data_IF_149694105675
#
_entry.id   IF_149694105675
#
_cell.length_a   1.000
_cell.length_b   1.000
_cell.length_c   1.000
_cell.angle_alpha   90.00
_cell.angle_beta   90.00
_cell.angle_gamma   90.00
#
_symmetry.space_group_name_H-M   'P 1'
#
loop_
_entity.id
_entity.type
_entity.pdbx_description
1 polymer ?
#
# COMPACT_ATOMS: atom_id res chain seq x y z
N UNK A 1 -0.84 -15.30 72.25
CA UNK A 1 -2.15 -14.97 70.97
C UNK A 1 -1.50 -13.85 70.40
N UNK A 2 -1.05 -14.44 69.28
CA UNK A 2 -0.97 -13.81 68.48
C UNK A 2 -0.88 -14.19 66.86
N UNK A 3 -2.27 -13.62 66.45
CA UNK A 3 -2.60 -13.68 64.76
C UNK A 3 -1.81 -13.29 63.96
N UNK A 4 -1.10 -13.59 62.98
CA UNK A 4 -1.69 -14.10 61.32
C UNK A 4 -2.23 -12.09 60.78
N UNK A 5 -1.34 -12.09 59.99
CA UNK A 5 -1.74 -10.36 58.63
C UNK A 5 -0.60 -11.14 57.42
N UNK A 6 -1.11 -12.03 57.13
CA UNK A 6 0.03 -12.22 55.51
C UNK A 6 -1.25 -11.71 54.72
N UNK A 7 -1.12 -10.38 54.33
CA UNK A 7 -1.68 -9.77 53.37
C UNK A 7 -1.29 -10.62 51.69
N UNK A 8 -2.08 -11.22 51.45
CA UNK A 8 -1.79 -11.40 50.10
C UNK A 8 -2.81 -10.96 49.13
N UNK A 9 -2.71 -9.60 48.14
CA UNK A 9 -3.30 -9.08 46.87
C UNK A 9 -2.68 -8.78 45.86
N UNK A 10 -2.50 -9.81 44.83
CA UNK A 10 -3.62 -9.70 43.79
C UNK A 10 -2.31 -8.86 42.71
N UNK A 11 -2.10 -9.29 41.60
CA UNK A 11 -1.50 -8.61 40.66
C UNK A 11 -2.56 -7.53 39.94
N UNK A 12 -2.60 -6.69 39.12
CA UNK A 12 -3.19 -6.12 38.29
C UNK A 12 -3.60 -6.91 36.78
N UNK A 13 -5.07 -7.18 37.05
CA UNK A 13 -5.56 -7.41 35.49
C UNK A 13 -5.12 -6.92 34.41
N UNK A 14 -4.89 -7.64 33.68
CA UNK A 14 -4.73 -7.10 32.10
C UNK A 14 -5.69 -7.20 31.75
N UNK A 15 -6.50 -5.93 31.59
CA UNK A 15 -7.63 -5.88 30.44
C UNK A 15 -7.10 -6.06 28.90
N UNK A 16 -7.50 -7.01 28.97
CA UNK A 16 -7.46 -7.05 27.17
C UNK A 16 -8.09 -6.31 26.34
N UNK A 17 -6.54 -5.23 25.24
CA UNK A 17 -6.96 -4.62 24.73
C UNK A 17 -7.84 -5.46 23.38
N UNK A 18 -8.92 -5.17 23.02
CA UNK A 18 -9.53 -6.20 21.62
C UNK A 18 -8.19 -5.72 20.45
N UNK A 19 -7.73 -5.94 20.00
CA UNK A 19 -6.67 -5.91 18.78
C UNK A 19 -8.12 -6.02 17.66
N UNK A 20 -8.58 -4.86 17.02
CA UNK A 20 -9.63 -4.42 16.05
C UNK A 20 -8.59 -4.94 14.85
N UNK A 21 -8.11 -5.69 14.00
CA UNK A 21 -7.87 -6.39 13.08
C UNK A 21 -8.90 -5.93 11.94
N UNK A 22 -8.17 -4.81 11.41
CA UNK A 22 -9.75 -4.04 10.02
C UNK A 22 -9.69 -5.08 9.13
N UNK A 23 -10.95 -5.32 9.00
CA UNK A 23 -11.53 -6.36 7.51
C UNK A 23 -11.19 -6.01 6.26
N UNK A 24 -10.04 -6.60 5.69
CA UNK A 24 -9.78 -5.33 4.28
C UNK A 24 -11.30 -6.18 3.95
N UNK A 25 -11.87 -5.55 3.03
CA UNK A 25 -12.59 -5.69 2.52
C UNK A 25 -12.28 -6.72 0.59
N UNK A 26 -12.89 -7.52 0.82
CA UNK A 26 -12.39 -8.59 -0.11
C UNK A 26 -13.05 -8.08 -1.74
N UNK A 27 -11.96 -6.96 -2.03
CA UNK A 27 -12.32 -6.25 -3.83
C UNK A 27 -12.37 -8.01 -4.81
N UNK A 28 -14.14 -7.89 -4.22
CA UNK A 28 -14.77 -9.23 -5.51
C UNK A 28 -14.41 -8.25 -7.08
N UNK A 29 -12.86 -8.68 -7.82
CA UNK A 29 -13.04 -8.25 -8.85
C UNK A 29 -13.65 -9.37 -10.04
N UNK A 30 -14.69 -8.89 -10.71
CA UNK A 30 -15.65 -9.32 -11.32
C UNK A 30 -14.50 -9.91 -12.66
N UNK A 31 -14.49 -10.84 -12.77
CA UNK A 31 -14.12 -12.50 -14.23
C UNK A 31 -14.65 -11.86 -15.66
N UNK A 32 -13.56 -11.16 -15.62
CA UNK A 32 -14.06 -10.90 -17.51
C UNK A 32 -14.67 -12.06 -18.24
N UNK A 33 -15.81 -11.70 -19.02
CA UNK A 33 -16.86 -12.83 -19.84
C UNK A 33 -15.49 -13.77 -20.70
N UNK A 34 -15.50 -14.76 -20.69
CA UNK A 34 -14.39 -15.20 -21.84
C UNK A 34 -15.26 -14.76 -23.12
N UNK A 35 -14.06 -14.67 -24.19
CA UNK A 35 -14.47 -13.86 -25.51
C UNK A 35 -15.42 -14.80 -26.54
N UNK A 36 -16.33 -14.69 -27.09
CA UNK A 36 -17.36 -15.52 -27.55
C UNK A 36 -16.74 -15.76 -29.04
N UNK A 37 -16.51 -16.79 -29.49
CA UNK A 37 -16.10 -16.83 -31.06
C UNK A 37 -16.99 -16.52 -31.92
N UNK A 38 -16.44 -15.08 -32.47
CA UNK A 38 -16.86 -14.49 -33.35
C UNK A 38 -17.29 -15.50 -34.90
N UNK A 39 -18.10 -16.04 -35.35
CA UNK A 39 -18.27 -16.85 -36.68
C UNK A 39 -17.91 -15.54 -37.51
N UNK A 40 -17.31 -15.43 -38.38
CA UNK A 40 -17.30 -14.98 -39.88
C UNK A 40 -18.47 -15.45 -41.25
N UNK A 41 -19.51 -14.55 -40.79
CA UNK A 41 -20.59 -15.14 -41.79
C UNK A 41 -20.07 -13.41 -43.43
N UNK A 42 -19.53 -14.48 -44.18
CA UNK A 42 -19.67 -13.11 -45.56
C UNK A 42 -20.59 -13.09 -46.47
N UNK A 43 -20.62 -11.90 -46.84
CA UNK A 43 -21.72 -11.53 -47.16
C UNK A 43 -21.26 -9.71 -48.59
N UNK A 44 -20.49 -10.17 -49.61
CA UNK A 44 -20.38 -9.64 -50.58
C UNK A 44 -20.90 -8.42 -50.51
N UNK A 45 -20.01 -7.39 -50.97
CA UNK A 45 -20.19 -5.93 -51.57
C UNK A 45 -18.71 -5.25 -51.50
N UNK A 46 -18.39 -5.44 -52.92
CA UNK A 46 -16.82 -4.27 -53.09
C UNK A 46 -17.32 -3.21 -53.81
N UNK A 47 -16.50 -2.13 -54.38
CA UNK A 47 -15.36 -1.37 -52.81
C UNK A 47 -15.82 0.35 -53.13
N UNK A 48 -15.50 1.25 -52.16
CA UNK A 48 -15.42 2.67 -52.56
C UNK A 48 -14.14 2.41 -51.63
N UNK A 49 -12.95 2.95 -52.44
CA UNK A 49 -11.42 3.06 -51.19
C UNK A 49 -11.57 4.21 -50.55
N UNK A 50 -12.54 4.22 -49.69
CA UNK A 50 -11.71 4.69 -48.35
C UNK A 50 -10.62 4.32 -48.13
N UNK A 51 -9.38 5.34 -48.48
CA UNK A 51 -8.07 4.22 -47.99
C UNK A 51 -8.14 4.55 -46.61
N UNK A 52 -7.81 3.63 -45.69
CA UNK A 52 -7.68 3.50 -44.25
C UNK A 52 -6.41 3.99 -44.09
N UNK A 53 -6.41 5.62 -43.70
CA UNK A 53 -5.58 6.08 -43.12
C UNK A 53 -4.51 5.13 -41.97
N UNK A 54 -3.64 4.41 -41.78
CA UNK A 54 -3.47 3.76 -40.63
C UNK A 54 -3.11 4.51 -39.67
N UNK A 55 -3.46 4.92 -38.81
CA UNK A 55 -3.68 5.50 -37.76
C UNK A 55 -3.66 4.33 -36.78
N UNK A 56 -2.75 3.07 -37.40
CA UNK A 56 -2.90 1.90 -36.58
C UNK A 56 -1.62 1.90 -35.92
N UNK A 57 -1.87 2.47 -34.70
CA UNK A 57 -0.89 1.69 -33.60
C UNK A 57 -1.01 0.31 -33.54
N UNK A 58 0.06 -0.76 -33.53
CA UNK A 58 -0.31 -1.90 -33.34
C UNK A 58 -0.31 -2.25 -31.93
N UNK A 59 -1.19 -3.27 -31.71
CA UNK A 59 -1.39 -4.04 -30.52
C UNK A 59 -0.10 -3.87 -29.71
N UNK A 60 0.83 -4.31 -30.20
CA UNK A 60 2.18 -3.99 -29.51
C UNK A 60 2.42 -2.79 -28.75
N UNK A 61 2.43 -1.77 -29.74
CA UNK A 61 2.76 -0.66 -29.52
C UNK A 61 1.79 -0.05 -28.86
N UNK A 62 0.33 -0.76 -28.10
CA UNK A 62 -0.31 -0.01 -26.91
C UNK A 62 -0.06 -0.94 -26.11
N UNK A 63 0.10 -2.00 -25.80
CA UNK A 63 0.60 -2.98 -24.50
C UNK A 63 1.93 -2.05 -23.76
N UNK A 64 2.73 -2.11 -25.03
CA UNK A 64 3.79 -1.18 -24.45
C UNK A 64 3.67 0.30 -23.89
N UNK A 65 2.88 1.02 -24.24
CA UNK A 65 2.45 2.30 -23.79
C UNK A 65 1.40 2.52 -22.59
N UNK A 66 0.90 0.71 -22.47
CA UNK A 66 0.32 0.85 -21.03
C UNK A 66 0.97 1.07 -20.35
N UNK A 67 1.99 -0.43 -20.16
CA UNK A 67 2.92 -0.78 -19.58
C UNK A 67 3.72 0.20 -18.94
N UNK A 68 4.00 1.30 -20.15
CA UNK A 68 5.11 2.19 -19.18
C UNK A 68 3.83 3.64 -18.42
N UNK A 69 2.90 3.55 -18.72
CA UNK A 69 2.14 4.38 -17.83
C UNK A 69 1.49 3.62 -16.78
N UNK A 70 1.82 2.20 -16.70
CA UNK A 70 1.25 1.76 -14.96
C UNK A 70 2.66 1.43 -14.38
N UNK A 71 3.73 1.60 -14.67
CA UNK A 71 5.28 1.60 -14.28
C UNK A 71 5.48 3.07 -14.08
N UNK A 72 4.79 4.25 -14.87
CA UNK A 72 4.94 5.62 -14.10
C UNK A 72 3.95 6.12 -12.58
N UNK A 73 2.51 5.38 -13.06
CA UNK A 73 2.10 5.55 -11.64
C UNK A 73 2.70 4.59 -10.57
N UNK A 74 3.10 3.74 -10.88
CA UNK A 74 3.52 2.53 -9.98
C UNK A 74 4.50 3.49 -9.07
N UNK A 75 5.80 4.44 -9.95
CA UNK A 75 6.27 5.02 -9.13
C UNK A 75 6.00 6.30 -8.54
N UNK A 76 4.77 7.07 -9.14
CA UNK A 76 4.63 7.94 -8.12
C UNK A 76 3.44 7.23 -6.67
N UNK A 77 3.10 6.18 -6.89
CA UNK A 77 2.84 5.60 -5.62
C UNK A 77 4.23 5.35 -4.66
N UNK A 78 5.60 4.76 -5.21
CA UNK A 78 6.24 5.10 -4.30
C UNK A 78 6.97 6.07 -3.87
N UNK A 79 7.19 7.04 -4.65
CA UNK A 79 7.31 8.54 -3.66
C UNK A 79 5.94 8.87 -2.92
N UNK A 80 5.28 8.77 -3.42
CA UNK A 80 3.93 9.14 -2.16
C UNK A 80 4.15 8.10 -1.13
N UNK A 81 4.47 6.87 -0.94
CA UNK A 81 5.10 6.28 0.92
C UNK A 81 6.04 6.43 1.20
N UNK A 82 7.11 7.14 0.39
CA UNK A 82 8.43 7.96 0.64
C UNK A 82 7.87 9.63 1.10
N UNK A 83 7.31 9.80 0.94
CA UNK A 83 6.49 11.35 1.50
C UNK A 83 5.65 10.50 2.80
N UNK A 84 5.17 9.47 2.79
CA UNK A 84 4.71 9.08 4.08
C UNK A 84 4.87 8.62 5.38
N UNK A 85 6.45 7.86 4.58
CA UNK A 85 7.22 8.07 5.63
C UNK A 85 8.01 8.99 6.70
N UNK A 86 8.42 9.81 5.90
CA UNK A 86 8.85 11.30 6.51
C UNK A 86 7.89 12.02 7.09
N UNK A 87 6.86 11.84 7.25
CA UNK A 87 5.82 12.15 8.09
C UNK A 87 5.82 11.32 9.15
N UNK A 88 5.54 10.25 9.05
CA UNK A 88 5.57 8.86 9.87
C UNK A 88 7.20 9.40 10.94
N UNK A 89 8.07 9.84 10.69
CA UNK A 89 8.88 10.18 11.41
C UNK A 89 9.46 11.20 12.28
N UNK A 90 8.28 12.34 11.31
CA UNK A 90 8.29 13.55 12.07
C UNK A 90 7.28 13.24 13.23
N UNK A 91 6.66 12.60 13.03
CA UNK A 91 4.96 12.25 14.03
C UNK A 91 5.62 11.33 15.47
N UNK A 92 6.65 10.28 14.48
CA UNK A 92 6.95 9.75 15.61
C UNK A 92 8.20 10.37 16.71
N UNK A 93 8.65 11.20 15.75
CA UNK A 93 9.54 12.17 16.98
C UNK A 93 8.97 12.84 18.04
N UNK A 94 7.83 13.44 17.75
CA UNK A 94 6.64 14.44 18.57
C UNK A 94 6.68 13.48 19.80
N UNK A 95 6.05 12.16 19.11
CA UNK A 95 5.69 11.09 20.51
C UNK A 95 6.57 10.91 21.19
N UNK A 96 8.29 10.61 20.71
CA UNK A 96 8.82 10.33 21.46
C UNK A 96 9.10 11.78 22.82
N UNK A 97 9.74 12.21 22.10
CA UNK A 97 9.79 13.99 23.27
C UNK A 97 8.67 14.11 23.94
N UNK A 98 7.31 13.64 23.37
CA UNK A 98 5.91 14.15 24.61
C UNK A 98 6.56 13.60 25.74
N UNK A 99 7.43 13.17 26.70
CA UNK A 99 7.43 12.69 28.24
C UNK A 99 6.62 12.34 28.32
N UNK A 100 5.79 12.60 29.52
CA UNK A 100 4.99 11.83 30.44
C UNK A 100 3.43 11.76 30.35
N UNK A 101 3.66 12.51 28.99
CA UNK A 101 2.10 12.76 27.99
C UNK A 101 2.12 11.15 27.41
N UNK A 102 3.12 10.18 27.02
CA UNK A 102 2.93 9.20 26.19
C UNK A 102 3.75 8.06 27.30
N UNK A 103 2.95 6.92 27.44
CA UNK A 103 3.85 6.11 27.91
C UNK A 103 5.02 5.33 27.42
N UNK A 104 5.90 5.16 28.18
CA UNK A 104 7.29 4.57 28.12
C UNK A 104 8.00 3.74 26.61
N UNK A 105 6.68 2.66 26.71
CA UNK A 105 6.58 1.84 25.38
C UNK A 105 6.10 2.53 24.37
N UNK A 106 5.43 3.33 24.26
CA UNK A 106 4.83 4.12 23.02
C UNK A 106 6.61 5.18 22.55
N UNK A 107 7.07 5.53 23.65
CA UNK A 107 8.13 6.64 23.44
C UNK A 107 9.11 5.90 22.81
N UNK A 108 9.70 4.86 23.10
CA UNK A 108 10.42 3.29 22.43
C UNK A 108 10.56 3.14 21.29
N UNK A 109 9.30 2.94 20.56
CA UNK A 109 8.61 2.47 19.71
C UNK A 109 8.73 3.42 19.05
N UNK A 110 8.37 4.78 18.99
CA UNK A 110 8.19 5.95 18.15
C UNK A 110 9.68 6.54 18.06
N UNK A 111 10.74 6.24 18.93
CA UNK A 111 12.03 6.43 18.71
C UNK A 111 12.49 5.71 17.47
N UNK A 112 12.38 5.12 17.85
CA UNK A 112 13.26 3.45 16.64
C UNK A 112 12.62 4.01 15.27
N UNK A 113 10.53 3.87 15.63
CA UNK A 113 10.39 4.15 14.12
C UNK A 113 10.71 5.85 13.30
N UNK A 114 11.02 6.63 14.18
CA UNK A 114 11.59 7.51 13.79
C UNK A 114 12.88 7.94 12.93
N UNK A 115 13.73 6.92 13.79
CA UNK A 115 15.23 6.58 13.39
C UNK A 115 14.46 5.77 11.52
N UNK A 116 13.95 4.65 12.10
CA UNK A 116 13.85 3.64 10.62
C UNK A 116 13.35 3.86 9.86
N UNK A 117 12.33 5.19 9.81
CA UNK A 117 11.37 5.39 8.46
C UNK A 117 12.05 6.01 7.53
N UNK A 118 13.20 7.15 7.94
CA UNK A 118 13.88 7.63 6.76
C UNK A 118 14.61 6.70 6.23
N UNK A 119 15.40 5.71 6.92
CA UNK A 119 16.01 5.28 6.13
C UNK A 119 15.14 3.94 5.06
N UNK A 120 14.03 3.55 5.34
CA UNK A 120 12.87 3.40 4.53
C UNK A 120 12.76 3.61 3.29
N UNK A 121 12.85 4.95 3.80
CA UNK A 121 12.28 5.70 2.52
C UNK A 121 13.59 5.87 0.95
N UNK A 122 14.74 6.04 1.93
CA UNK A 122 16.03 6.28 1.28
C UNK A 122 16.34 4.85 0.55
N UNK A 123 15.97 3.83 0.99
CA UNK A 123 15.97 2.52 0.49
C UNK A 123 15.09 2.33 -0.40
N UNK A 124 13.61 2.79 -0.67
CA UNK A 124 12.83 2.83 -1.49
C UNK A 124 13.07 3.68 -3.05
N UNK A 125 13.52 4.36 -2.70
CA UNK A 125 13.85 5.40 -3.56
C UNK A 125 15.12 5.36 -4.11
N UNK A 126 16.46 4.62 -3.83
CA UNK A 126 17.17 3.73 -4.47
C UNK A 126 16.76 2.49 -5.51
N UNK A 127 15.71 1.87 -4.88
CA UNK A 127 15.39 0.75 -5.52
C UNK A 127 14.07 0.89 -6.50
N UNK A 128 13.48 2.36 -6.56
CA UNK A 128 12.64 2.76 -7.54
C UNK A 128 13.58 3.29 -8.25
N UNK A 129 14.59 4.05 -8.52
CA UNK A 129 15.30 4.97 -9.58
C UNK A 129 16.21 3.39 -10.36
N UNK A 130 16.21 2.66 -9.89
CA UNK A 130 16.97 1.64 -10.48
C UNK A 130 16.34 0.97 -11.46
N UNK A 131 14.89 0.58 -11.49
CA UNK A 131 13.88 -0.34 -11.89
C UNK A 131 13.59 0.04 -13.18
#
# INVERSE_FOLDING_TARGET
>A
MSASHLTVLSPPEVAGVPVVVPAVPALSVPLPPAPEPIIEAAGLAAPMPVAPTPTGETLTARVKRLQAEAKALACEQIGALEQKLIEVAQLAEEIADGGDAYPVGAREIARRLAEEAPQKAQTLHAIAHRA
#
